data_IF_402599448154
#
_entry.id   IF_402599448154
#
_cell.length_a   1.000
_cell.length_b   1.000
_cell.length_c   1.000
_cell.angle_alpha   90.00
_cell.angle_beta   90.00
_cell.angle_gamma   90.00
#
_symmetry.space_group_name_H-M   'P 1'
#
loop_
_entity.id
_entity.type
_entity.pdbx_description
1 polymer ?
#
# COMPACT_ATOMS: atom_id res chain seq x y z
N UNK A 1 23.86 -16.03 -14.48
CA UNK A 1 23.22 -14.70 -13.95
C UNK A 1 22.55 -13.50 -15.29
N UNK A 2 21.13 -13.42 -15.05
CA UNK A 2 20.76 -12.81 -15.87
C UNK A 2 21.04 -11.20 -16.17
N UNK A 3 21.10 -11.36 -17.72
CA UNK A 3 21.63 -9.41 -17.39
C UNK A 3 20.57 -8.26 -17.46
N UNK A 4 20.71 -7.48 -16.80
CA UNK A 4 19.92 -6.51 -17.04
C UNK A 4 19.12 -5.65 -17.65
N UNK A 5 19.47 -5.97 -19.13
CA UNK A 5 18.98 -5.50 -20.44
C UNK A 5 17.82 -7.09 -20.77
N UNK A 6 18.19 -7.87 -20.06
CA UNK A 6 17.04 -8.63 -20.52
C UNK A 6 15.91 -8.58 -19.50
N UNK A 7 15.63 -8.21 -18.30
CA UNK A 7 14.95 -7.67 -17.24
C UNK A 7 14.31 -6.32 -18.38
N UNK A 8 15.15 -4.99 -18.66
CA UNK A 8 14.64 -3.98 -18.77
C UNK A 8 13.38 -4.65 -20.61
N UNK A 9 13.97 -5.26 -21.14
CA UNK A 9 13.58 -5.95 -22.33
C UNK A 9 11.99 -6.36 -22.15
N UNK A 10 12.29 -7.49 -21.18
CA UNK A 10 10.74 -7.81 -21.01
C UNK A 10 9.48 -6.87 -20.15
N UNK A 11 10.22 -5.88 -19.29
CA UNK A 11 9.23 -4.61 -19.26
C UNK A 11 8.95 -4.04 -20.19
N UNK A 12 9.96 -3.26 -21.25
CA UNK A 12 9.54 -2.81 -22.21
C UNK A 12 8.56 -3.53 -23.14
N UNK A 13 8.62 -4.71 -23.82
CA UNK A 13 7.84 -5.72 -24.21
C UNK A 13 6.23 -5.92 -23.42
N UNK A 14 5.96 -5.56 -22.04
CA UNK A 14 4.82 -5.49 -21.78
C UNK A 14 4.15 -4.17 -21.56
N UNK A 15 5.25 -2.85 -21.34
CA UNK A 15 4.55 -1.73 -21.44
C UNK A 15 3.62 -1.18 -23.06
N UNK A 16 4.48 -2.15 -23.70
CA UNK A 16 3.98 -1.99 -24.96
C UNK A 16 2.76 -3.21 -25.61
N UNK A 17 2.51 -3.63 -24.76
CA UNK A 17 1.63 -4.48 -24.92
C UNK A 17 0.02 -3.81 -24.34
N UNK A 18 -0.97 -4.31 -24.76
CA UNK A 18 -2.72 -4.02 -24.34
C UNK A 18 -3.09 -4.95 -23.77
N UNK A 19 -2.43 -6.33 -23.49
CA UNK A 19 -2.59 -7.34 -23.03
C UNK A 19 -2.65 -7.50 -21.25
N UNK A 20 -3.17 -7.10 -20.43
CA UNK A 20 -3.06 -7.26 -18.96
C UNK A 20 -2.67 -8.68 -19.03
N UNK A 21 -2.74 -9.45 -19.15
CA UNK A 21 -2.30 -10.68 -18.83
C UNK A 21 -1.10 -11.42 -19.30
N UNK A 22 -0.62 -10.78 -20.47
CA UNK A 22 0.65 -10.53 -20.72
C UNK A 22 1.88 -9.86 -19.82
N UNK A 23 1.25 -8.54 -19.16
CA UNK A 23 1.42 -7.97 -18.63
C UNK A 23 1.77 -8.21 -17.40
N UNK A 24 1.21 -9.26 -16.49
CA UNK A 24 0.53 -10.03 -14.99
C UNK A 24 2.06 -10.88 -15.54
N UNK A 25 1.88 -11.51 -16.50
CA UNK A 25 2.77 -12.87 -16.41
C UNK A 25 4.59 -12.39 -17.01
N UNK A 26 4.74 -10.79 -17.13
CA UNK A 26 6.13 -10.29 -17.36
C UNK A 26 6.22 -9.93 -15.91
N UNK A 27 5.01 -9.09 -15.01
CA UNK A 27 5.88 -9.02 -13.76
C UNK A 27 6.04 -9.98 -12.91
N UNK A 28 5.42 -11.31 -13.18
CA UNK A 28 6.12 -12.70 -12.26
C UNK A 28 7.14 -13.37 -13.02
N UNK A 29 7.50 -13.18 -14.04
CA UNK A 29 8.93 -13.72 -14.45
C UNK A 29 9.46 -12.22 -13.88
N UNK A 30 9.59 -10.86 -13.87
CA UNK A 30 10.76 -9.89 -13.58
C UNK A 30 10.79 -10.46 -11.39
N UNK A 31 9.12 -10.39 -11.02
CA UNK A 31 9.62 -11.00 -9.47
C UNK A 31 10.49 -12.13 -9.33
N UNK A 32 10.14 -13.43 -10.22
CA UNK A 32 11.17 -14.51 -10.03
C UNK A 32 12.73 -14.33 -10.64
N UNK A 33 13.21 -13.44 -11.42
CA UNK A 33 14.29 -13.05 -11.87
C UNK A 33 14.89 -12.47 -10.57
N UNK A 34 14.25 -11.26 -10.25
CA UNK A 34 14.44 -10.34 -8.77
C UNK A 34 15.14 -11.34 -7.62
N UNK A 35 13.98 -12.28 -7.43
CA UNK A 35 14.19 -13.43 -6.60
C UNK A 35 15.33 -14.16 -6.40
N UNK A 36 15.93 -14.66 -7.81
CA UNK A 36 16.71 -15.08 -8.34
C UNK A 36 18.53 -14.90 -8.20
N UNK A 37 18.31 -13.55 -7.81
CA UNK A 37 19.23 -12.49 -8.15
C UNK A 37 19.67 -11.35 -6.97
N UNK A 38 19.02 -11.11 -6.07
CA UNK A 38 19.33 -10.36 -4.92
C UNK A 38 19.61 -8.85 -5.31
N UNK A 39 19.36 -8.64 -6.60
CA UNK A 39 19.63 -6.82 -6.93
C UNK A 39 18.57 -6.22 -7.40
N UNK A 40 17.87 -5.09 -6.90
CA UNK A 40 17.44 -3.94 -8.01
C UNK A 40 17.91 -3.30 -8.27
N UNK A 41 18.59 -3.01 -9.42
CA UNK A 41 18.96 -1.67 -9.65
C UNK A 41 17.91 -0.37 -9.96
N UNK A 42 18.63 0.64 -10.05
CA UNK A 42 17.65 2.34 -10.00
C UNK A 42 17.01 2.11 -10.88
N UNK A 43 17.36 1.21 -11.88
CA UNK A 43 16.59 1.07 -13.46
C UNK A 43 15.28 -0.02 -13.68
N UNK A 44 16.08 -1.29 -12.77
CA UNK A 44 14.77 -2.01 -12.46
C UNK A 44 13.87 -1.39 -11.61
N UNK A 45 14.14 -0.20 -10.47
CA UNK A 45 13.22 0.39 -9.82
C UNK A 45 12.68 1.08 -10.98
N UNK A 46 12.82 1.93 -11.46
CA UNK A 46 12.28 2.51 -12.95
C UNK A 46 11.35 1.96 -13.84
N UNK A 47 11.70 1.24 -14.41
CA UNK A 47 10.76 0.02 -14.92
C UNK A 47 9.49 -0.58 -14.61
N UNK A 48 10.18 -0.90 -12.64
CA UNK A 48 8.49 -1.49 -12.55
C UNK A 48 8.00 -0.41 -11.39
N UNK A 49 8.25 0.61 -11.81
CA UNK A 49 7.44 2.05 -12.01
C UNK A 49 6.47 1.90 -12.79
N UNK A 50 7.06 1.96 -13.98
CA UNK A 50 6.66 2.19 -15.13
C UNK A 50 5.15 1.39 -15.48
N UNK A 51 5.79 0.41 -14.64
CA UNK A 51 4.51 -1.35 -14.77
C UNK A 51 3.56 -0.87 -13.94
N UNK A 52 3.42 -0.47 -12.84
CA UNK A 52 2.75 -0.09 -11.85
C UNK A 52 2.04 1.41 -12.24
N UNK A 53 2.38 2.15 -12.63
CA UNK A 53 1.91 3.17 -13.15
C UNK A 53 0.77 2.69 -14.50
N UNK A 54 1.27 1.57 -15.22
CA UNK A 54 0.14 1.78 -16.29
C UNK A 54 -0.91 1.07 -15.24
N UNK A 55 -0.42 0.16 -14.64
CA UNK A 55 -1.75 -0.81 -13.91
C UNK A 55 -2.84 0.22 -13.20
N UNK A 56 -2.31 1.07 -12.72
CA UNK A 56 -3.40 1.88 -12.21
C UNK A 56 -4.05 2.71 -13.00
N UNK A 57 -3.71 3.30 -14.24
CA UNK A 57 -4.43 4.05 -15.20
C UNK A 57 -5.63 2.18 -15.90
N UNK A 58 -5.25 1.57 -15.74
CA UNK A 58 -6.77 0.40 -16.12
C UNK A 58 -7.25 0.07 -15.11
N UNK A 59 -8.43 0.45 -15.24
CA UNK A 59 -10.05 0.60 -14.32
C UNK A 59 -10.39 -1.17 -14.22
N UNK A 60 -9.23 -1.97 -13.98
CA UNK A 60 -9.23 -3.42 -13.74
C UNK A 60 -8.53 -3.88 -11.87
N UNK A 61 -9.49 -3.66 -11.44
CA UNK A 61 -9.19 -3.94 -10.01
C UNK A 61 -8.26 -4.93 -9.20
N UNK A 62 -8.56 -6.28 -10.31
CA UNK A 62 -8.10 -7.31 -10.00
C UNK A 62 -6.56 -7.24 -10.05
N UNK A 63 -6.46 -7.00 -11.34
CA UNK A 63 -4.96 -6.60 -12.27
C UNK A 63 -4.03 -5.79 -11.45
N UNK A 64 -4.45 -4.65 -10.68
CA UNK A 64 -4.00 -3.56 -10.05
C UNK A 64 -3.36 -4.02 -8.72
N UNK A 65 -4.43 -4.91 -8.51
CA UNK A 65 -4.55 -5.42 -7.00
C UNK A 65 -2.82 -6.79 -7.20
N UNK A 66 -3.12 -7.09 -8.53
CA UNK A 66 -2.20 -8.27 -8.57
C UNK A 66 -0.63 -8.15 -8.69
N UNK A 67 -0.97 -6.56 -9.29
CA UNK A 67 0.50 -5.84 -9.73
C UNK A 67 1.39 -5.01 -8.38
N UNK A 68 -0.13 -4.61 -7.45
CA UNK A 68 0.79 -4.13 -6.00
C UNK A 68 1.01 -4.93 -5.29
N UNK A 69 0.51 -6.26 -5.37
CA UNK A 69 0.72 -7.47 -4.27
C UNK A 69 2.23 -8.11 -5.00
N UNK A 70 2.51 -8.08 -6.06
CA UNK A 70 4.31 -8.58 -6.99
C UNK A 70 4.89 -7.72 -6.55
N UNK A 71 4.65 -6.54 -6.85
CA UNK A 71 5.91 -5.13 -6.27
C UNK A 71 5.85 -5.08 -4.66
N UNK A 72 4.89 -5.60 -3.91
CA UNK A 72 5.45 -6.04 -2.28
C UNK A 72 6.23 -6.39 -2.03
N UNK A 73 6.23 -7.87 -2.68
CA UNK A 73 6.86 -9.12 -2.79
C UNK A 73 7.98 -8.98 -3.11
N UNK A 74 8.65 -8.10 -4.41
CA UNK A 74 9.67 -8.11 -4.81
C UNK A 74 10.16 -7.17 -3.61
N UNK A 75 9.84 -5.70 -3.03
CA UNK A 75 10.52 -5.00 -2.14
C UNK A 75 10.23 -5.66 -1.12
N UNK A 76 9.87 -6.34 -0.25
CA UNK A 76 9.86 -7.59 0.71
C UNK A 76 11.23 -8.25 0.92
N UNK A 77 10.99 -9.17 -0.44
CA UNK A 77 12.21 -10.05 -0.53
C UNK A 77 13.52 -8.98 -0.71
N UNK A 78 13.69 -7.92 -1.31
CA UNK A 78 14.93 -7.26 -1.26
C UNK A 78 15.06 -6.96 0.04
N UNK A 79 14.40 -6.20 0.51
CA UNK A 79 14.87 -5.77 2.16
C UNK A 79 15.15 -7.02 2.81
N UNK A 80 14.54 -8.05 2.74
CA UNK A 80 15.40 -9.03 3.52
C UNK A 80 16.77 -9.76 2.86
N UNK A 81 17.14 -9.82 1.83
CA UNK A 81 18.32 -10.15 1.37
C UNK A 81 19.29 -9.75 0.74
N UNK A 82 18.91 -7.84 1.33
CA UNK A 82 20.17 -6.81 0.82
C UNK A 82 21.03 -6.30 2.48
N UNK A 83 22.45 -6.34 2.53
CA UNK A 83 22.84 -5.86 3.21
C UNK A 83 22.90 -4.92 1.62
N UNK A 84 22.56 -3.41 2.10
CA UNK A 84 22.03 -2.58 1.45
C UNK A 84 23.65 -1.48 1.39
N UNK A 85 24.51 -1.64 0.71
CA UNK A 85 26.06 -1.24 0.71
C UNK A 85 26.35 -0.05 0.17
N UNK A 86 25.41 -0.09 -1.14
CA UNK A 86 25.19 1.51 -2.15
C UNK A 86 24.17 2.17 -1.97
N UNK A 87 24.35 3.53 -1.83
CA UNK A 87 22.94 4.63 -1.76
C UNK A 87 22.17 4.88 -3.40
N UNK A 88 22.69 4.54 -4.19
CA UNK A 88 21.77 3.86 -5.46
C UNK A 88 20.62 3.34 -4.96
N UNK A 89 20.85 2.13 -4.88
CA UNK A 89 19.76 1.09 -4.37
C UNK A 89 19.32 1.33 -3.65
N UNK A 90 19.65 2.21 -2.16
CA UNK A 90 18.64 2.72 -1.82
C UNK A 90 17.46 3.85 -2.20
N UNK A 91 17.74 4.50 -3.22
CA UNK A 91 17.14 5.20 -3.49
C UNK A 91 16.63 4.92 -4.83
N UNK A 92 16.91 3.72 -5.15
CA UNK A 92 15.74 2.54 -6.39
C UNK A 92 14.86 2.36 -5.39
N UNK A 93 14.79 1.87 -4.25
CA UNK A 93 13.98 1.14 -3.51
C UNK A 93 13.05 2.01 -2.85
N UNK A 94 13.10 3.62 -2.15
CA UNK A 94 12.39 4.12 -1.72
C UNK A 94 11.68 4.76 -2.85
N UNK A 95 11.96 5.22 -3.88
CA UNK A 95 11.11 5.84 -5.34
C UNK A 95 10.38 4.37 -5.17
N UNK A 96 10.70 3.05 -5.59
CA UNK A 96 9.93 1.76 -5.81
C UNK A 96 8.75 1.77 -4.56
N UNK A 97 8.91 2.50 -3.53
CA UNK A 97 7.78 1.98 -2.05
C UNK A 97 6.96 3.48 -2.31
N UNK A 98 7.49 3.90 -2.66
CA UNK A 98 6.65 5.58 -2.95
C UNK A 98 5.38 5.62 -3.61
N UNK A 99 6.02 4.86 -4.96
CA UNK A 99 4.85 4.54 -6.38
C UNK A 99 3.74 3.47 -6.09
N UNK A 100 4.62 2.02 -4.79
CA UNK A 100 3.73 1.08 -4.46
C UNK A 100 2.62 2.19 -3.48
N UNK A 101 3.21 3.13 -2.51
CA UNK A 101 2.47 4.02 -1.88
C UNK A 101 0.92 4.44 -2.65
N UNK A 102 1.12 5.11 -3.27
CA UNK A 102 0.53 5.96 -4.37
C UNK A 102 -0.51 4.82 -4.85
N UNK A 103 0.07 3.64 -5.36
CA UNK A 103 -0.99 2.60 -6.52
C UNK A 103 -1.99 1.96 -5.20
N UNK A 104 -1.18 1.34 -4.39
CA UNK A 104 -2.18 1.04 -3.11
C UNK A 104 -3.47 2.27 -2.44
N UNK A 105 -3.28 3.54 -2.47
CA UNK A 105 -4.09 4.54 -2.19
C UNK A 105 -4.98 4.47 -3.57
N UNK A 106 -4.62 4.48 -4.30
CA UNK A 106 -5.75 4.21 -5.26
C UNK A 106 -6.40 3.27 -5.67
N UNK A 107 -6.21 1.99 -5.69
CA UNK A 107 -6.71 0.69 -5.40
C UNK A 107 -7.35 0.69 -4.05
N UNK A 108 -7.15 1.09 -2.79
CA UNK A 108 -8.09 1.24 -2.36
C UNK A 108 -9.22 2.11 -2.09
N UNK A 109 -9.10 3.21 -2.90
CA UNK A 109 -10.50 4.26 -3.14
C UNK A 109 -11.21 3.82 -4.50
N UNK A 110 -10.81 2.80 -5.30
CA UNK A 110 -11.79 2.04 -6.55
C UNK A 110 -12.28 0.94 -5.60
N UNK A 111 -11.83 0.21 -4.74
CA UNK A 111 -12.18 -0.96 -4.08
C UNK A 111 -13.61 -0.89 -3.38
N UNK A 112 -13.36 0.23 -2.33
CA UNK A 112 -14.27 1.08 -1.72
C UNK A 112 -15.29 1.72 -2.48
N UNK A 113 -15.21 2.25 -3.48
CA UNK A 113 -16.24 2.89 -5.11
C UNK A 113 -16.42 1.79 -5.45
N UNK A 114 -16.35 0.43 -5.43
CA UNK A 114 -17.30 -0.72 -6.00
C UNK A 114 -17.73 -1.40 -4.78
N UNK A 115 -17.62 -1.34 -3.77
CA UNK A 115 -18.21 -2.02 -2.53
C UNK A 115 -17.62 -3.28 -2.20
N UNK A 116 -16.25 -3.49 -3.20
CA UNK A 116 -16.25 -5.27 -3.42
C UNK A 116 -15.10 -5.13 -1.88
N UNK A 117 -15.99 -6.17 -0.79
CA UNK A 117 -15.35 -5.99 0.37
C UNK A 117 -14.40 -7.28 0.45
N UNK A 118 -14.21 -8.47 -0.48
CA UNK A 118 -13.00 -9.53 -0.44
C UNK A 118 -11.86 -8.23 -1.34
N UNK A 119 -12.01 -7.94 -1.99
CA UNK A 119 -11.23 -6.85 -2.38
C UNK A 119 -10.34 -5.86 -1.51
N UNK A 120 -11.22 -5.05 -0.97
CA UNK A 120 -10.91 -4.11 0.09
C UNK A 120 -9.98 -4.95 0.98
N UNK A 121 -10.67 -6.52 1.72
CA UNK A 121 -9.68 -7.11 2.88
C UNK A 121 -8.67 -7.46 2.35
N UNK A 122 -8.38 -7.81 0.82
CA UNK A 122 -7.17 -7.94 0.17
C UNK A 122 -6.10 -7.07 -0.21
N UNK A 123 -6.64 -5.77 -0.55
CA UNK A 123 -5.84 -4.48 -0.25
C UNK A 123 -5.39 -3.75 1.38
N UNK A 124 -6.22 -3.97 1.94
CA UNK A 124 -5.74 -3.55 3.53
C UNK A 124 -4.89 -4.62 4.30
N UNK A 125 -4.66 -6.16 3.48
CA UNK A 125 -3.48 -6.77 3.99
C UNK A 125 -2.02 -6.25 3.29
N UNK A 126 -2.54 -5.73 2.26
CA UNK A 126 -0.65 -5.10 1.02
C UNK A 126 -0.40 -4.33 2.23
N UNK A 127 -1.61 -3.56 2.70
CA UNK A 127 -1.09 -2.00 3.31
C UNK A 127 -0.65 -2.38 4.84
N UNK A 128 -0.94 -3.04 5.36
CA UNK A 128 -0.34 -3.69 6.53
C UNK A 128 1.07 -4.20 6.21
N UNK A 129 0.93 -5.42 5.49
CA UNK A 129 2.69 -5.80 5.33
C UNK A 129 3.92 -4.26 4.56
N UNK A 130 2.99 -3.77 3.91
CA UNK A 130 4.03 -2.67 3.43
C UNK A 130 4.58 -1.88 4.95
N UNK A 131 3.27 -1.45 5.48
CA UNK A 131 3.23 -0.50 6.86
C UNK A 131 3.98 -0.86 8.26
N UNK A 132 4.10 -2.57 7.72
CA UNK A 132 5.16 -2.73 8.86
C UNK A 132 6.47 -3.08 8.23
N UNK A 133 6.89 -3.15 7.30
CA UNK A 133 8.04 -2.89 6.50
C UNK A 133 8.67 -1.40 6.57
N UNK A 134 7.95 -0.49 6.60
CA UNK A 134 8.22 0.91 6.17
C UNK A 134 7.53 2.27 7.25
N UNK A 135 7.85 2.69 8.11
CA UNK A 135 7.08 3.43 8.76
C UNK A 135 6.09 4.44 8.40
N UNK A 136 7.00 5.31 6.96
CA UNK A 136 7.07 6.30 6.17
C UNK A 136 5.37 6.37 5.68
N UNK A 137 5.79 4.55 5.37
CA UNK A 137 4.32 3.83 4.53
C UNK A 137 2.84 4.07 5.39
N UNK A 138 3.73 3.48 6.76
CA UNK A 138 2.32 3.52 7.62
C UNK A 138 1.88 4.55 8.24
N UNK A 139 2.38 5.58 7.92
CA UNK A 139 1.86 7.48 8.17
C UNK A 139 1.16 7.77 7.32
N UNK A 140 1.79 7.06 5.87
CA UNK A 140 0.67 7.73 4.98
C UNK A 140 -0.66 7.13 4.97
N UNK A 141 -0.76 5.66 5.30
CA UNK A 141 -2.09 4.72 5.01
C UNK A 141 -3.03 5.09 6.36
N UNK A 142 -2.28 4.96 7.55
CA UNK A 142 -3.28 5.49 8.18
C UNK A 142 -3.89 6.65 8.75
N UNK A 143 -3.37 7.91 8.21
CA UNK A 143 -3.85 9.35 7.85
C UNK A 143 -4.53 8.80 6.82
N UNK A 144 -4.36 8.15 5.24
CA UNK A 144 -5.31 7.88 4.56
C UNK A 144 -6.42 6.79 5.07
N UNK A 145 -6.81 6.24 5.61
CA UNK A 145 -7.19 5.07 6.30
C UNK A 145 -8.51 5.86 7.44
N UNK A 146 -8.16 6.97 7.85
CA UNK A 146 -8.35 7.75 8.89
C UNK A 146 -9.60 8.81 8.18
N UNK A 147 -9.13 9.29 6.98
CA UNK A 147 -9.90 10.10 6.56
C UNK A 147 -10.96 8.88 5.42
N UNK A 148 -10.85 8.00 5.47
CA UNK A 148 -11.39 7.04 4.42
C UNK A 148 -12.44 6.47 5.17
N UNK A 149 -12.01 6.34 6.46
CA UNK A 149 -13.44 5.73 7.54
C UNK A 149 -14.65 7.00 7.94
N UNK A 150 -14.02 8.31 7.69
CA UNK A 150 -14.63 9.44 8.02
C UNK A 150 -15.87 9.34 6.82
N UNK A 151 -15.42 8.91 5.56
CA UNK A 151 -16.44 9.47 4.13
C UNK A 151 -17.31 8.12 3.89
N UNK A 152 -16.91 6.61 4.59
CA UNK A 152 -17.99 5.63 4.24
C UNK A 152 -19.07 5.50 5.03
N UNK A 153 -20.15 4.78 4.39
CA UNK A 153 -21.32 5.19 5.25
C UNK A 153 -21.80 3.67 4.67
N UNK A 154 -21.06 2.99 4.45
CA UNK A 154 -21.41 1.35 4.34
C UNK A 154 -20.76 0.58 5.79
N UNK A 155 -21.53 0.06 6.90
CA UNK A 155 -21.04 -0.45 7.98
C UNK A 155 -20.59 -1.11 7.99
N UNK A 156 -20.22 -2.64 6.82
CA UNK A 156 -19.74 -3.81 6.99
C UNK A 156 -18.19 -3.35 6.27
N UNK A 157 -17.98 -1.82 5.09
CA UNK A 157 -16.61 -1.43 4.94
C UNK A 157 -15.84 -0.82 5.99
N UNK A 158 -16.43 -0.51 6.73
CA UNK A 158 -16.20 0.65 7.68
C UNK A 158 -15.70 -0.60 8.99
N UNK A 159 -16.51 -1.41 9.13
CA UNK A 159 -15.97 -2.11 10.20
C UNK A 159 -14.51 -2.62 9.67
N UNK A 160 -14.45 -2.95 8.15
CA UNK A 160 -12.87 -3.66 7.43
C UNK A 160 -12.20 -2.65 8.13
N UNK A 161 -12.19 -1.05 7.60
CA UNK A 161 -10.80 -0.24 7.76
C UNK A 161 -10.57 0.18 9.19
N UNK A 162 -11.77 0.38 9.87
CA UNK A 162 -11.79 0.69 11.68
C UNK A 162 -10.71 -0.91 12.04
N UNK A 163 -10.94 -2.40 11.31
CA UNK A 163 -10.19 -3.05 11.87
C UNK A 163 -8.85 -3.07 11.60
N UNK A 164 -8.68 -2.50 10.46
CA UNK A 164 -7.16 -2.17 9.77
C UNK A 164 -6.49 -0.90 10.65
N UNK A 165 -7.19 -0.27 10.88
CA UNK A 165 -6.84 0.97 11.48
C UNK A 165 -6.02 0.30 12.72
N UNK A 166 -7.17 -0.40 13.46
CA UNK A 166 -6.53 -0.76 15.34
C UNK A 166 -5.18 -1.81 14.81
N UNK A 167 -4.90 -2.68 13.90
CA UNK A 167 -4.16 -3.61 13.55
C UNK A 167 -2.80 -3.02 13.12
N UNK A 168 -2.60 -1.18 12.44
CA UNK A 168 -1.57 -0.64 12.50
C UNK A 168 -1.61 -0.01 13.53
N UNK A 169 -2.43 0.56 14.05
CA UNK A 169 -2.59 1.20 15.72
C UNK A 169 -1.60 0.34 16.41
N UNK A 170 -1.31 -0.96 16.60
CA UNK A 170 -0.84 -1.69 17.74
C UNK A 170 0.60 -1.50 17.30
N UNK A 171 1.17 -1.55 15.79
CA UNK A 171 2.53 -1.70 15.69
C UNK A 171 2.98 -0.08 15.23
N UNK A 172 2.13 0.97 15.67
CA UNK A 172 2.98 2.34 15.23
C UNK A 172 1.93 3.48 16.39
N UNK A 173 2.24 2.72 17.60
CA UNK A 173 1.10 3.74 18.62
C UNK A 173 1.44 5.30 18.20
N UNK A 174 2.74 5.65 18.19
CA UNK A 174 3.31 6.91 17.98
C UNK A 174 2.59 7.60 16.98
N UNK A 175 2.60 7.41 15.64
CA UNK A 175 2.33 8.10 14.55
C UNK A 175 0.42 7.83 14.75
N UNK A 176 -0.13 7.07 15.66
CA UNK A 176 -1.17 7.12 15.80
C UNK A 176 -2.00 8.64 17.04
N UNK A 177 -1.05 8.53 17.97
CA UNK A 177 -1.06 9.34 18.75
C UNK A 177 -1.12 10.41 18.08
N UNK A 178 -0.27 10.81 17.52
CA UNK A 178 -0.14 12.38 16.57
C UNK A 178 -1.03 12.54 15.79
N UNK A 179 -1.73 11.69 14.42
CA UNK A 179 -2.51 11.67 14.13
C UNK A 179 -4.32 11.74 14.62
N UNK A 180 -4.26 11.31 16.04
CA UNK A 180 -5.94 11.52 16.92
C UNK A 180 -5.26 12.75 17.40
N UNK A 181 -4.78 13.62 17.27
CA UNK A 181 -4.90 14.87 17.34
C UNK A 181 -5.57 15.59 16.34
N UNK A 182 -5.09 15.40 15.31
CA UNK A 182 -6.00 16.31 13.80
C UNK A 182 -6.60 15.72 13.85
N UNK A 183 -7.33 14.36 14.41
CA UNK A 183 -8.49 13.57 13.95
C UNK A 183 -9.46 14.31 14.96
N UNK A 184 -9.32 14.04 16.08
CA UNK A 184 -10.51 15.16 17.22
C UNK A 184 -10.76 16.38 16.95
N UNK A 185 -10.16 17.28 16.22
CA UNK A 185 -10.16 18.37 15.49
C UNK A 185 -11.58 18.33 14.02
N UNK A 186 -11.20 16.65 13.37
CA UNK A 186 -11.76 16.48 12.18
C UNK A 186 -13.29 16.02 12.68
N UNK A 187 -13.09 15.09 13.38
CA UNK A 187 -14.59 14.12 13.80
C UNK A 187 -15.77 15.58 14.37
N UNK A 188 -14.82 16.59 15.60
CA UNK A 188 -15.62 17.70 15.99
C UNK A 188 -16.37 18.45 15.28
N UNK A 189 -15.69 18.67 14.00
CA UNK A 189 -15.78 19.20 12.94
C UNK A 189 -16.83 18.91 11.84
N UNK A 190 -17.14 17.28 11.95
CA UNK A 190 -17.72 16.92 10.61
C UNK A 190 -19.28 16.36 11.19
N UNK A 191 -20.52 16.20 10.38
CA UNK A 191 -21.51 16.07 10.09
C UNK A 191 -21.26 14.31 10.52
N UNK A 192 -20.60 13.70 11.12
CA UNK A 192 -20.21 12.02 11.14
C UNK A 192 -21.39 11.38 11.55
N UNK A 193 -20.96 10.38 10.86
CA UNK A 193 -22.59 9.00 11.76
C UNK A 193 -21.79 9.25 12.87
N UNK A 194 -23.54 8.84 13.81
CA UNK A 194 -22.95 8.78 15.32
C UNK A 194 -21.73 7.59 15.68
N UNK A 195 -22.34 6.37 14.84
CA UNK A 195 -21.73 4.98 14.53
C UNK A 195 -20.11 4.89 14.42
N UNK A 196 -19.66 5.80 13.28
CA UNK A 196 -18.74 5.99 12.97
C UNK A 196 -17.77 6.71 14.02
N UNK A 197 -18.51 7.40 14.75
CA UNK A 197 -17.52 8.53 15.69
C UNK A 197 -17.63 7.61 16.94
N UNK A 198 -18.59 6.47 17.34
CA UNK A 198 -17.97 5.98 18.78
C UNK A 198 -17.13 4.74 18.08
N UNK A 199 -17.20 4.25 17.31
CA UNK A 199 -16.10 3.17 16.86
C UNK A 199 -14.54 3.87 16.87
N UNK A 200 -14.47 5.22 16.20
CA UNK A 200 -13.60 5.96 16.39
C UNK A 200 -13.22 6.41 17.50
N UNK A 201 -13.99 6.98 18.34
CA UNK A 201 -13.77 6.98 20.18
C UNK A 201 -13.41 6.01 20.83
N UNK A 202 -14.23 4.44 20.35
CA UNK A 202 -13.42 3.25 21.03
C UNK A 202 -12.48 3.20 20.49
N UNK A 203 -11.85 2.79 19.59
CA UNK A 203 -10.37 3.02 19.02
C UNK A 203 -9.79 4.25 19.83
N UNK A 204 -9.70 5.52 19.72
CA UNK A 204 -9.18 6.57 20.85
C UNK A 204 -8.44 5.97 22.30
N UNK A 205 -9.78 5.56 22.86
CA UNK A 205 -9.98 4.97 24.52
C UNK A 205 -8.77 3.63 24.56
N UNK A 206 -8.81 2.81 23.38
CA UNK A 206 -7.90 1.41 23.19
C UNK A 206 -6.19 2.13 22.90
N UNK A 207 -6.02 3.37 22.53
CA UNK A 207 -4.97 3.72 21.84
C UNK A 207 -3.92 4.07 23.09
N UNK A 208 -4.74 5.24 24.18
CA UNK A 208 -4.00 5.42 24.90
C UNK A 208 -5.13 6.01 26.25
N UNK A 209 -5.22 4.67 26.90
CA UNK A 209 -6.43 5.16 28.26
C UNK A 209 -5.80 6.19 29.52
N UNK A 210 -4.62 6.77 29.24
CA UNK A 210 -4.22 7.57 30.14
C UNK A 210 -4.58 9.25 29.30
N UNK A 211 -4.72 9.71 28.38
CA UNK A 211 -5.33 10.92 27.71
C UNK A 211 -6.59 11.36 27.83
N UNK A 212 -6.95 10.45 29.00
CA UNK A 212 -8.56 11.78 29.41
C UNK A 212 -8.70 12.07 30.81
N UNK A 213 -7.52 11.52 31.51
CA UNK A 213 -7.92 12.61 32.80
C UNK A 213 -7.25 14.31 32.87
#
# INVERSE_FOLDING_TARGET
>A
VWLDSTTEDLIQFANNSNDDFVRLQVLRIVETLISGGGYISPMRAADLKKLLQMFTIHNNIQVAYQCCSTTLRIILKYRNTSNISSTESQNGLDDLIEHLNTALAFLLTEVIQSNNIKELQNTLNLIEQLSRAYTDSAQNFIHLLFITCANVTNAELLSYLTKSLVRLSINHTEIIANEIIQLRQLLMNTSLNDDVRYNLLALFVLSNPNDFN
#
